data_IF_525390612989
#
_entry.id   IF_525390612989
#
_cell.length_a   1.000
_cell.length_b   1.000
_cell.length_c   1.000
_cell.angle_alpha   90.00
_cell.angle_beta   90.00
_cell.angle_gamma   90.00
#
_symmetry.space_group_name_H-M   'P 1'
#
loop_
_entity.id
_entity.type
_entity.pdbx_description
1 polymer ?
#
# COMPACT_ATOMS: atom_id res chain seq x y z
N UNK A 1 6.94 22.96 -2.87
CA UNK A 1 8.24 22.41 -3.38
C UNK A 1 7.66 21.31 -4.90
N UNK A 2 8.64 22.31 -6.21
CA UNK A 2 8.31 21.41 -7.14
C UNK A 2 8.47 19.91 -7.64
N UNK A 3 7.70 19.11 -7.86
CA UNK A 3 7.65 17.88 -8.09
C UNK A 3 7.24 17.40 -9.96
N UNK A 4 7.88 17.63 -10.69
CA UNK A 4 7.80 18.08 -11.85
C UNK A 4 8.35 16.31 -12.52
N UNK A 5 7.99 15.49 -12.18
CA UNK A 5 7.90 14.18 -13.02
C UNK A 5 7.02 13.25 -13.36
N UNK A 6 5.93 14.15 -13.50
CA UNK A 6 4.14 13.41 -13.70
C UNK A 6 4.00 12.64 -14.95
N UNK A 7 4.87 12.67 -15.88
CA UNK A 7 4.34 12.31 -17.37
C UNK A 7 4.28 10.91 -18.04
N UNK A 8 5.26 10.29 -17.72
CA UNK A 8 5.66 8.51 -18.26
C UNK A 8 5.40 7.51 -17.58
N UNK A 9 5.05 7.65 -16.19
CA UNK A 9 4.79 6.06 -15.44
C UNK A 9 3.24 5.75 -15.50
N UNK A 10 3.32 3.87 -15.48
CA UNK A 10 2.18 3.91 -15.66
C UNK A 10 1.22 3.86 -14.33
N UNK A 11 -0.14 4.61 -14.58
CA UNK A 11 -0.86 4.80 -13.15
C UNK A 11 -0.50 4.27 -11.74
N UNK A 12 -0.38 3.04 -12.17
CA UNK A 12 -0.37 2.05 -10.73
C UNK A 12 1.32 2.32 -10.05
N UNK A 13 2.06 2.54 -10.81
CA UNK A 13 3.54 2.91 -10.44
C UNK A 13 3.91 3.94 -9.63
N UNK A 14 3.14 5.47 -10.67
CA UNK A 14 3.17 6.39 -9.94
C UNK A 14 2.51 6.91 -8.54
N UNK A 15 1.30 5.75 -7.96
CA UNK A 15 0.22 5.75 -7.01
C UNK A 15 1.67 4.87 -6.22
N UNK A 16 2.19 3.83 -6.14
CA UNK A 16 3.26 3.11 -5.52
C UNK A 16 4.34 3.89 -4.80
N UNK A 17 4.77 4.75 -5.97
CA UNK A 17 5.92 5.70 -5.84
C UNK A 17 5.35 7.08 -5.02
N UNK A 18 4.02 7.69 -5.01
CA UNK A 18 3.70 8.22 -4.10
C UNK A 18 3.44 7.93 -2.76
N UNK A 19 2.62 6.77 -2.74
CA UNK A 19 2.22 6.57 -1.47
C UNK A 19 3.77 6.09 -0.84
N UNK A 20 4.39 5.19 -1.52
CA UNK A 20 6.07 5.42 -0.50
C UNK A 20 6.75 6.67 -0.07
N UNK A 21 6.71 7.69 -0.54
CA UNK A 21 6.95 8.74 -0.10
C UNK A 21 6.52 9.24 1.28
N UNK A 22 5.01 9.13 1.07
CA UNK A 22 4.18 9.42 2.31
C UNK A 22 4.07 8.60 3.78
N UNK A 23 4.59 7.18 3.07
CA UNK A 23 4.56 6.10 3.88
C UNK A 23 6.11 6.70 4.74
N UNK A 24 7.51 6.44 4.07
CA UNK A 24 8.71 7.18 4.60
C UNK A 24 8.65 8.14 4.66
N UNK A 25 7.64 9.61 4.72
CA UNK A 25 7.65 10.48 5.57
C UNK A 25 7.02 10.30 6.95
N UNK A 26 5.89 9.30 7.29
CA UNK A 26 5.48 8.80 8.68
C UNK A 26 6.17 8.20 9.28
N UNK A 27 6.76 6.93 9.05
CA UNK A 27 8.15 6.31 9.27
C UNK A 27 8.97 6.38 9.60
N UNK A 28 9.68 7.30 8.97
CA UNK A 28 11.33 7.23 8.75
C UNK A 28 12.29 6.22 8.67
N UNK A 29 12.68 6.12 9.52
CA UNK A 29 13.77 5.01 9.86
C UNK A 29 12.66 3.35 9.78
N UNK A 30 11.50 3.47 10.17
CA UNK A 30 11.43 1.91 9.92
C UNK A 30 10.79 2.00 8.68
N UNK A 31 11.02 2.69 7.67
CA UNK A 31 10.40 2.15 6.26
C UNK A 31 11.64 2.28 5.61
N UNK A 32 11.78 0.69 4.93
CA UNK A 32 12.24 0.19 3.74
C UNK A 32 11.38 -0.12 2.35
N UNK A 33 11.71 0.83 1.48
CA UNK A 33 11.98 0.31 0.09
C UNK A 33 12.29 -1.07 -0.38
N UNK A 34 11.01 -1.68 -0.78
CA UNK A 34 11.25 -3.27 -1.21
C UNK A 34 12.56 -3.05 -2.49
N UNK A 35 13.41 -4.04 -2.51
CA UNK A 35 14.32 -4.15 -3.64
C UNK A 35 12.91 -4.75 -4.89
N UNK A 36 13.57 -4.82 -6.58
CA UNK A 36 12.64 -5.88 -7.81
C UNK A 36 12.76 -7.04 -7.06
N UNK A 37 13.67 -7.57 -6.48
CA UNK A 37 13.86 -9.14 -6.53
C UNK A 37 12.80 -9.63 -5.61
N UNK A 38 12.36 -8.59 -4.13
CA UNK A 38 11.51 -9.02 -3.08
C UNK A 38 10.26 -8.41 -3.76
N UNK A 39 10.24 -7.74 -4.31
CA UNK A 39 8.59 -7.52 -5.13
C UNK A 39 8.31 -9.08 -5.71
N UNK A 40 9.21 -9.41 -6.54
CA UNK A 40 8.74 -10.52 -7.76
C UNK A 40 8.85 -11.94 -6.76
N UNK A 41 9.54 -11.77 -5.40
CA UNK A 41 9.20 -12.89 -4.79
C UNK A 41 8.48 -13.09 -3.81
N UNK A 42 8.00 -12.12 -3.37
CA UNK A 42 7.33 -11.69 -1.82
C UNK A 42 6.27 -10.60 -1.99
N UNK A 43 6.41 -9.85 -3.14
CA UNK A 43 4.75 -9.42 -3.87
C UNK A 43 4.95 -7.94 -2.67
N UNK A 44 6.22 -7.09 -2.57
CA UNK A 44 6.08 -6.35 -1.36
C UNK A 44 6.78 -5.51 -2.02
N UNK A 45 5.79 -4.09 -1.66
CA UNK A 45 6.50 -3.13 -2.15
C UNK A 45 7.17 -2.46 -1.56
N UNK A 46 7.30 -2.25 0.15
CA UNK A 46 8.20 -1.96 0.91
C UNK A 46 7.80 -2.41 2.56
N UNK A 47 8.92 -2.33 3.36
CA UNK A 47 8.71 -2.66 4.97
C UNK A 47 8.22 -1.34 5.77
N UNK A 48 7.32 -1.58 6.37
CA UNK A 48 6.89 -0.73 7.90
C UNK A 48 6.83 -1.32 8.75
N UNK A 49 8.17 -1.00 9.76
CA UNK A 49 8.00 -1.71 10.89
C UNK A 49 8.40 -3.24 10.93
N UNK A 50 9.26 -3.58 10.09
CA UNK A 50 9.29 -5.15 9.87
C UNK A 50 8.23 -5.55 9.11
N UNK A 51 7.07 -4.85 8.46
CA UNK A 51 5.56 -5.61 8.18
C UNK A 51 5.79 -5.47 6.60
N UNK A 52 5.69 -6.35 5.92
CA UNK A 52 5.31 -6.66 3.99
C UNK A 52 4.16 -6.06 3.84
N UNK A 53 4.58 -4.98 2.79
CA UNK A 53 3.45 -3.82 2.39
C UNK A 53 3.11 -3.81 1.34
N UNK A 54 1.95 -4.26 0.55
CA UNK A 54 1.74 -4.17 -0.96
C UNK A 54 0.59 -2.99 -1.25
N UNK A 55 0.68 -1.87 -2.37
CA UNK A 55 -0.57 -0.99 -2.12
C UNK A 55 -1.00 -1.43 -3.53
N UNK A 56 -2.49 -0.94 -3.43
CA UNK A 56 -2.77 -0.76 -4.97
C UNK A 56 -4.01 -0.50 -5.23
N UNK A 57 -4.20 0.22 -6.65
CA UNK A 57 -5.59 0.51 -6.58
C UNK A 57 -6.16 -0.39 -7.43
N UNK A 58 -5.66 -1.61 -8.11
CA UNK A 58 -6.73 -2.86 -8.39
C UNK A 58 -6.84 -3.67 -7.57
N UNK A 59 -8.45 -4.22 -7.41
CA UNK A 59 -8.86 -5.59 -6.64
C UNK A 59 -7.68 -6.55 -6.95
N UNK A 60 -7.73 -7.49 -5.69
CA UNK A 60 -6.79 -7.98 -5.56
C UNK A 60 -7.55 -9.43 -5.16
N UNK A 61 -7.32 -10.45 -6.46
CA UNK A 61 -8.33 -12.03 -6.43
C UNK A 61 -7.49 -13.28 -6.09
N UNK A 62 -6.21 -13.43 -6.06
CA UNK A 62 -5.40 -14.30 -5.77
C UNK A 62 -4.88 -14.50 -4.13
N UNK A 63 -5.22 -15.93 -3.44
CA UNK A 63 -4.60 -15.95 -2.29
C UNK A 63 -4.44 -14.71 -1.21
N UNK A 64 -5.75 -14.31 -1.00
CA UNK A 64 -5.69 -13.08 -0.15
C UNK A 64 -7.02 -13.98 0.72
N UNK A 65 -6.53 -12.84 2.29
CA UNK A 65 -7.78 -13.04 2.95
C UNK A 65 -8.26 -11.97 3.56
N UNK A 66 -9.61 -11.48 3.37
CA UNK A 66 -9.98 -10.12 3.99
C UNK A 66 -9.82 -9.72 5.43
N UNK A 67 -9.33 -8.44 5.59
CA UNK A 67 -9.20 -8.43 7.46
C UNK A 67 -10.47 -6.92 7.68
N UNK A 68 -10.03 -6.36 6.85
CA UNK A 68 -11.01 -5.38 7.96
C UNK A 68 -11.02 -3.95 5.87
N UNK A 69 -12.06 -2.76 6.19
CA UNK A 69 -11.53 -2.10 5.56
C UNK A 69 -11.85 -0.29 6.32
N UNK A 70 -11.41 0.58 5.85
CA UNK A 70 -11.78 2.16 6.12
C UNK A 70 -12.22 2.44 5.39
N UNK A 71 -13.02 3.78 5.49
CA UNK A 71 -13.41 4.14 4.48
C UNK A 71 -13.27 6.34 5.03
N UNK A 72 -12.42 6.73 4.37
CA UNK A 72 -12.51 7.98 3.58
C UNK A 72 -13.48 8.74 2.97
N UNK A 73 -13.23 10.29 3.18
CA UNK A 73 -14.22 10.85 1.71
C UNK A 73 -13.58 10.64 0.36
N UNK A 74 -14.03 9.76 -0.17
CA UNK A 74 -13.62 9.43 -1.95
C UNK A 74 -12.76 8.39 -2.09
N UNK A 75 -12.48 7.37 -0.79
CA UNK A 75 -11.78 6.18 -0.52
C UNK A 75 -12.08 5.37 0.31
N UNK A 76 -12.10 4.17 -0.28
CA UNK A 76 -12.74 2.96 0.39
C UNK A 76 -10.80 2.16 0.61
N UNK A 77 -10.25 2.20 2.00
CA UNK A 77 -9.12 1.18 1.71
C UNK A 77 -9.52 -0.11 2.28
N UNK A 78 -9.33 -1.15 1.62
CA UNK A 78 -9.52 -2.59 2.02
C UNK A 78 -7.79 -3.10 2.33
N UNK A 79 -8.34 -3.85 3.80
CA UNK A 79 -7.37 -4.61 4.10
C UNK A 79 -7.23 -5.72 4.14
N UNK A 80 -6.10 -6.31 3.55
CA UNK A 80 -5.95 -7.51 3.29
C UNK A 80 -4.81 -8.25 3.66
N UNK A 81 -4.86 -9.70 3.63
CA UNK A 81 -3.48 -10.65 4.00
C UNK A 81 -3.71 -11.34 2.44
N UNK A 82 -2.16 -11.33 1.75
CA UNK A 82 -1.72 -12.06 0.76
C UNK A 82 -0.48 -12.79 1.01
N UNK A 83 -1.14 -14.09 0.96
CA UNK A 83 -0.51 -15.31 0.67
C UNK A 83 0.67 -15.88 -0.18
N UNK A 84 0.26 -15.27 -1.42
CA UNK A 84 1.16 -15.51 -2.46
C UNK A 84 0.68 -15.15 -3.82
N UNK A 85 1.46 -15.34 -5.09
CA UNK A 85 1.04 -15.03 -6.12
C UNK A 85 0.03 -16.25 -6.99
N UNK A 86 0.61 -15.63 -8.61
CA UNK A 86 -0.01 -16.64 -9.53
C UNK A 86 0.90 -17.70 -9.39
N UNK A 87 2.10 -17.61 -9.07
CA UNK A 87 3.61 -18.25 -9.60
C UNK A 87 3.83 -19.30 -8.27
N UNK A 88 4.00 -18.29 -6.62
CA UNK A 88 4.20 -18.95 -5.26
C UNK A 88 3.53 -18.98 -4.14
N UNK A 89 3.65 -19.60 -3.69
CA UNK A 89 3.29 -18.73 -2.13
C UNK A 89 4.70 -18.13 -1.25
N UNK A 90 3.96 -17.19 -0.53
CA UNK A 90 4.67 -16.41 0.39
C UNK A 90 5.20 -17.26 1.49
N UNK A 91 6.65 -16.79 2.12
CA UNK A 91 7.12 -17.66 2.95
C UNK A 91 6.11 -16.84 4.71
N UNK A 92 5.88 -15.42 4.45
CA UNK A 92 5.23 -14.45 5.17
C UNK A 92 4.00 -13.94 4.25
N UNK A 93 2.64 -14.11 4.94
CA UNK A 93 1.88 -13.41 4.35
C UNK A 93 2.39 -11.45 3.99
N UNK A 94 1.71 -11.04 3.24
CA UNK A 94 1.68 -9.72 2.59
C UNK A 94 0.11 -8.36 3.04
N UNK A 95 0.70 -7.93 3.62
CA UNK A 95 0.22 -6.75 4.28
C UNK A 95 -0.34 -5.99 2.78
N UNK A 96 -1.55 -6.33 2.33
CA UNK A 96 -2.08 -5.16 1.12
C UNK A 96 -3.08 -4.42 1.32
N UNK A 97 -2.78 -3.30 1.05
CA UNK A 97 -3.86 -2.15 1.13
C UNK A 97 -4.16 -1.56 -0.20
N UNK A 98 -5.60 -2.01 -0.52
CA UNK A 98 -6.09 -1.73 -1.60
C UNK A 98 -6.91 -0.57 -1.88
N UNK A 99 -6.94 0.57 -1.99
CA UNK A 99 -7.48 2.09 -2.95
C UNK A 99 -8.27 1.77 -3.57
N UNK A 100 -9.96 1.82 -3.01
CA UNK A 100 -10.43 2.06 -3.99
C UNK A 100 -10.95 3.08 -3.93
N UNK A 101 -10.31 3.86 -5.07
CA UNK A 101 -11.10 5.35 -5.73
C UNK A 101 -12.33 5.79 -5.75
N UNK A 102 -13.03 6.46 -5.56
CA UNK A 102 -14.10 7.25 -6.64
C UNK A 102 -14.10 8.78 -6.80
N UNK A 103 -13.06 9.41 -6.76
CA UNK A 103 -12.73 11.02 -7.06
C UNK A 103 -12.27 10.98 -8.75
N UNK A 104 -11.36 9.59 -9.07
CA UNK A 104 -10.71 9.87 -10.37
C UNK A 104 -9.75 8.87 -10.50
N UNK A 105 -9.06 9.12 -11.81
CA UNK A 105 -8.68 8.23 -12.42
C UNK A 105 -7.12 8.71 -11.79
N UNK A 106 -6.51 9.99 -11.70
CA UNK A 106 -5.30 10.91 -11.06
C UNK A 106 -4.97 9.73 -9.90
N UNK A 107 -3.64 9.38 -9.66
CA UNK A 107 -3.16 9.09 -8.35
C UNK A 107 -2.76 9.73 -7.98
N UNK A 108 -2.31 10.50 -7.89
CA UNK A 108 -1.99 12.26 -7.49
C UNK A 108 -2.88 12.77 -6.54
N UNK A 109 -4.60 12.84 -7.06
CA UNK A 109 -5.52 13.49 -6.27
C UNK A 109 -5.84 12.19 -5.21
N UNK A 110 -5.43 11.09 -5.69
CA UNK A 110 -5.74 9.59 -4.61
C UNK A 110 -4.48 10.11 -3.24
N UNK A 111 -3.18 10.48 -3.19
CA UNK A 111 -2.10 10.29 -2.19
C UNK A 111 -2.51 11.85 -1.59
N UNK A 112 -2.89 12.24 -2.04
CA UNK A 112 -3.17 14.32 -1.68
C UNK A 112 -4.25 14.00 -0.30
N UNK A 113 -5.22 13.48 -0.98
CA UNK A 113 -6.46 12.87 -0.13
C UNK A 113 -5.93 12.15 1.06
N UNK A 114 -5.23 10.86 0.90
CA UNK A 114 -4.71 10.03 1.44
C UNK A 114 -3.68 11.09 2.91
N UNK A 115 -3.04 11.63 2.51
CA UNK A 115 -1.71 12.49 2.95
C UNK A 115 -3.13 13.72 3.94
N UNK A 116 -4.22 13.93 3.48
CA UNK A 116 -5.06 15.17 4.43
C UNK A 116 -5.95 14.11 5.14
N UNK A 117 -6.07 13.16 4.81
CA UNK A 117 -7.35 12.31 6.06
C UNK A 117 -6.64 10.81 6.87
N UNK A 118 -5.55 10.49 6.52
CA UNK A 118 -4.69 9.03 7.40
C UNK A 118 -3.65 9.84 7.44
N UNK A 119 -3.46 10.22 8.82
CA UNK A 119 -2.15 10.25 9.37
C UNK A 119 -1.43 9.20 9.84
N UNK A 120 -0.38 9.51 10.75
CA UNK A 120 0.53 7.79 11.22
C UNK A 120 -0.28 6.56 12.24
N UNK A 121 -1.07 7.46 12.93
CA UNK A 121 -2.18 6.90 13.71
C UNK A 121 -3.22 6.01 12.68
N UNK A 122 -3.83 6.81 12.25
CA UNK A 122 -4.50 5.36 11.08
C UNK A 122 -3.49 4.45 11.02
N UNK A 123 -2.49 4.35 9.85
CA UNK A 123 -2.13 3.78 9.54
C UNK A 123 -0.97 2.80 10.63
N UNK A 124 -0.78 3.32 12.02
CA UNK A 124 -0.86 2.38 13.00
C UNK A 124 -1.99 1.16 13.43
N UNK A 125 -2.74 1.48 13.00
CA UNK A 125 -4.03 0.75 13.08
C UNK A 125 -4.41 -0.46 12.17
N UNK A 126 -4.08 0.04 11.04
CA UNK A 126 -3.88 -1.16 9.44
C UNK A 126 -2.71 -2.03 10.27
N UNK A 127 -1.76 -1.57 10.39
CA UNK A 127 -0.55 -2.27 10.56
C UNK A 127 -0.73 -3.20 12.01
N UNK A 128 -1.53 -2.97 13.06
CA UNK A 128 -2.21 -4.04 14.26
C UNK A 128 -3.28 -4.71 13.58
N UNK A 129 -3.39 -4.33 12.78
CA UNK A 129 -5.01 -5.69 12.24
C UNK A 129 -3.80 -6.55 11.20
N UNK A 130 -2.81 -6.27 11.32
CA UNK A 130 -1.75 -7.44 10.44
C UNK A 130 -1.22 -8.56 11.28
N UNK A 131 -0.99 -7.66 12.70
CA UNK A 131 -0.07 -8.46 13.88
C UNK A 131 -1.15 -9.08 14.34
N UNK A 132 -2.44 -8.90 14.47
CA UNK A 132 -3.68 -9.65 15.11
C UNK A 132 -3.71 -11.32 14.24
N UNK A 133 -3.19 -10.76 12.96
CA UNK A 133 -3.44 -11.95 12.36
C UNK A 133 -2.44 -13.05 12.13
N UNK A 134 -1.46 -12.75 12.36
CA UNK A 134 0.09 -13.45 12.06
C UNK A 134 0.97 -13.80 13.02
#
# INVERSE_FOLDING_TARGET
MNILLYGTQPIGKAFEDSMGYLLKHLYGEDYLRATESQDQKEGTDFFICGIRVDVTMKPVKNKVKYLDSFVIPGCTIHVQLRYGNRRHDFKEPVLVMYFESFIGPDPYDLVDLIEAECDKEFFDQILSLYRKHV
#
